data_IF_119790906568
#
_entry.id   IF_119790906568
#
_cell.length_a   1.000
_cell.length_b   1.000
_cell.length_c   1.000
_cell.angle_alpha   90.00
_cell.angle_beta   90.00
_cell.angle_gamma   90.00
#
_symmetry.space_group_name_H-M   'P 1'
#
loop_
_entity.id
_entity.type
_entity.pdbx_description
1 polymer ?
#
# COMPACT_ATOMS: atom_id res chain seq x y z
N UNK A 1 -13.53 12.31 20.59
CA UNK A 1 -14.56 12.64 21.00
C UNK A 1 -15.86 11.91 20.93
N UNK A 2 -17.00 12.58 21.59
CA UNK A 2 -17.96 11.56 21.73
C UNK A 2 -18.89 11.56 20.28
N UNK A 3 -19.34 11.02 19.60
CA UNK A 3 -20.52 10.93 18.26
C UNK A 3 -21.56 11.01 18.65
N UNK A 4 -22.10 10.54 20.36
CA UNK A 4 -23.71 10.30 20.25
C UNK A 4 -24.34 11.58 20.00
N UNK A 5 -26.06 11.66 19.20
CA UNK A 5 -26.28 12.35 18.65
C UNK A 5 -25.87 13.69 17.93
N UNK A 6 -24.08 13.54 17.66
CA UNK A 6 -23.55 14.52 16.53
C UNK A 6 -24.24 14.10 14.97
N UNK A 7 -24.51 15.06 14.30
CA UNK A 7 -25.08 15.24 12.76
C UNK A 7 -23.76 14.92 11.82
N UNK A 8 -23.16 14.08 11.11
CA UNK A 8 -22.20 13.86 10.78
C UNK A 8 -22.36 13.36 8.94
N UNK A 9 -21.79 14.32 8.24
CA UNK A 9 -22.05 14.12 6.49
C UNK A 9 -20.65 13.63 6.61
N UNK A 10 -20.65 11.92 5.43
CA UNK A 10 -19.27 11.45 4.83
C UNK A 10 -19.87 11.91 3.20
N UNK A 11 -18.34 12.11 2.81
CA UNK A 11 -18.61 12.41 1.90
C UNK A 11 -17.34 11.27 1.05
N UNK A 12 -18.02 11.04 -0.17
CA UNK A 12 -17.69 9.89 -0.67
C UNK A 12 -17.90 8.24 -0.26
N UNK A 13 -18.66 7.17 -1.35
CA UNK A 13 -19.57 6.28 -1.09
C UNK A 13 -18.40 4.70 -1.17
N UNK A 14 -17.04 5.07 -0.85
CA UNK A 14 -16.08 4.40 -1.50
C UNK A 14 -15.53 3.52 -0.14
N UNK A 15 -15.03 2.25 -0.13
CA UNK A 15 -14.97 1.20 0.93
C UNK A 15 -14.48 2.11 2.72
N UNK A 16 -14.20 3.19 2.53
CA UNK A 16 -13.45 3.67 4.08
C UNK A 16 -14.97 4.65 4.18
N UNK A 17 -15.80 5.27 3.28
CA UNK A 17 -17.04 5.92 3.81
C UNK A 17 -17.85 5.08 4.09
N UNK A 18 -18.05 4.28 3.37
CA UNK A 18 -19.09 2.98 3.56
C UNK A 18 -18.86 2.61 5.33
N UNK A 19 -17.47 1.95 5.54
CA UNK A 19 -17.26 1.77 6.95
C UNK A 19 -17.21 3.13 7.79
N UNK A 20 -16.78 4.07 7.78
CA UNK A 20 -16.88 4.67 8.53
C UNK A 20 -18.46 5.53 8.48
N UNK A 21 -19.41 5.31 8.07
CA UNK A 21 -20.95 6.17 8.38
C UNK A 21 -21.22 4.92 9.04
N UNK A 22 -21.34 3.22 8.75
CA UNK A 22 -21.60 2.01 9.61
C UNK A 22 -21.05 2.80 11.12
N UNK A 23 -20.23 2.81 11.07
CA UNK A 23 -19.89 2.48 12.66
C UNK A 23 -19.68 3.91 13.65
N UNK A 24 -19.77 5.24 12.47
CA UNK A 24 -20.40 6.40 13.42
C UNK A 24 -21.85 5.84 13.52
N UNK A 25 -22.78 5.69 12.81
CA UNK A 25 -23.94 5.11 13.50
C UNK A 25 -24.19 4.26 14.69
N UNK A 26 -23.42 3.26 14.89
CA UNK A 26 -22.95 2.05 15.73
C UNK A 26 -22.61 2.83 16.50
N UNK A 27 -22.34 4.33 16.84
CA UNK A 27 -21.75 4.57 18.22
C UNK A 27 -22.67 6.50 18.64
N UNK A 28 -24.22 6.15 17.45
CA UNK A 28 -25.28 6.73 18.11
C UNK A 28 -25.20 8.45 17.47
N UNK A 29 -23.71 8.48 16.44
CA UNK A 29 -24.11 9.53 15.40
C UNK A 29 -25.14 9.32 14.58
N UNK A 30 -26.16 10.78 13.87
CA UNK A 30 -26.68 10.71 12.83
C UNK A 30 -25.93 10.84 11.66
N UNK A 31 -25.92 10.24 10.48
CA UNK A 31 -25.24 9.94 9.61
C UNK A 31 -25.66 10.42 8.54
N UNK A 32 -25.03 11.03 7.51
CA UNK A 32 -25.46 11.14 5.79
C UNK A 32 -24.47 10.38 5.54
N UNK A 33 -24.50 9.54 4.31
CA UNK A 33 -23.52 8.96 3.28
C UNK A 33 -24.11 9.88 2.35
N UNK A 34 -22.78 10.60 1.17
CA UNK A 34 -23.27 10.96 -0.02
C UNK A 34 -22.00 10.62 -0.79
N UNK A 35 -22.25 11.11 -2.18
CA UNK A 35 -21.68 11.21 -3.25
C UNK A 35 -22.13 11.69 -4.18
N UNK A 36 -21.19 12.74 -5.18
CA UNK A 36 -21.58 13.32 -6.07
C UNK A 36 -22.49 12.71 -6.96
N UNK A 37 -21.15 11.90 -7.65
CA UNK A 37 -22.12 10.57 -8.78
C UNK A 37 -23.07 9.43 -8.83
N UNK A 38 -24.00 9.16 -9.06
CA UNK A 38 -25.08 8.06 -8.56
C UNK A 38 -24.06 7.01 -8.36
N UNK A 39 -24.29 6.32 -7.15
CA UNK A 39 -23.89 4.86 -6.96
C UNK A 39 -24.48 4.04 -6.58
N UNK A 40 -25.08 3.01 -7.27
CA UNK A 40 -25.27 1.79 -6.20
C UNK A 40 -24.94 1.24 -5.66
N UNK A 41 -25.02 0.84 -4.51
CA UNK A 41 -24.17 0.12 -3.09
C UNK A 41 -24.28 -1.52 -3.77
N UNK A 42 -23.95 -2.33 -3.50
CA UNK A 42 -23.97 -3.75 -2.86
C UNK A 42 -25.24 -4.13 -2.10
N UNK A 43 -25.94 -5.13 -2.36
CA UNK A 43 -27.72 -4.76 -2.12
C UNK A 43 -27.44 -4.86 -0.21
N UNK A 44 -26.33 -5.56 -0.04
CA UNK A 44 -25.94 -6.15 1.85
C UNK A 44 -25.38 -4.79 2.15
N UNK A 45 -24.83 -4.34 1.95
CA UNK A 45 -23.98 -3.10 1.79
C UNK A 45 -24.90 -1.85 2.40
N UNK A 46 -25.70 -1.95 1.33
CA UNK A 46 -27.11 -0.97 1.39
C UNK A 46 -28.15 -0.97 2.80
N UNK A 47 -28.20 -2.54 2.79
CA UNK A 47 -29.66 -2.68 3.46
C UNK A 47 -28.30 -2.82 5.21
N UNK A 48 -26.97 -3.16 5.22
CA UNK A 48 -26.63 -2.85 6.73
C UNK A 48 -26.44 -1.00 6.81
N UNK A 49 -26.51 -0.65 6.43
CA UNK A 49 -26.34 1.26 6.13
C UNK A 49 -27.57 1.32 6.59
N UNK A 50 -28.71 1.07 5.85
CA UNK A 50 -29.45 1.48 6.20
C UNK A 50 -29.96 0.95 7.57
N UNK A 51 -30.10 -0.01 7.87
CA UNK A 51 -30.80 -0.99 9.19
C UNK A 51 -29.46 -0.40 10.58
N UNK A 52 -28.24 0.24 10.39
CA UNK A 52 -28.12 1.27 11.21
C UNK A 52 -28.49 2.85 11.32
N UNK A 53 -29.37 2.89 10.20
CA UNK A 53 -30.10 4.92 10.15
C UNK A 53 -29.15 5.01 9.74
N UNK A 54 -28.13 4.92 8.73
CA UNK A 54 -27.38 5.74 7.80
C UNK A 54 -28.48 6.40 6.44
N UNK A 55 -28.47 7.81 6.46
CA UNK A 55 -29.10 8.27 5.31
C UNK A 55 -28.42 8.03 4.33
N UNK A 56 -28.53 7.63 2.58
CA UNK A 56 -27.63 7.82 1.75
C UNK A 56 -28.38 8.66 0.50
N UNK A 57 -27.68 9.26 0.03
CA UNK A 57 -27.71 10.81 -0.44
C UNK A 57 -26.57 10.44 -2.19
N UNK A 58 -26.94 10.22 -2.86
CA UNK A 58 -26.24 9.79 -4.04
C UNK A 58 -26.70 10.48 -5.05
N UNK A 59 -25.60 10.71 -6.28
CA UNK A 59 -26.25 11.99 -7.65
C UNK A 59 -26.50 13.43 -7.15
N UNK A 60 -26.14 13.42 -6.33
CA UNK A 60 -26.08 15.06 -5.86
C UNK A 60 -25.41 15.53 -4.71
N UNK A 61 -24.75 16.76 -4.95
CA UNK A 61 -23.69 17.05 -3.59
C UNK A 61 -23.91 19.11 -3.62
N UNK A 62 -24.40 19.35 -2.73
CA UNK A 62 -24.95 20.73 -2.55
C UNK A 62 -25.04 21.40 -1.21
N UNK A 63 -24.94 22.72 -0.77
CA UNK A 63 -24.20 23.16 0.49
C UNK A 63 -25.57 23.22 1.12
N UNK A 64 -26.70 22.70 1.12
CA UNK A 64 -27.94 21.95 1.78
C UNK A 64 -27.65 21.09 2.27
N UNK A 65 -26.81 20.33 2.32
CA UNK A 65 -26.14 18.94 3.14
C UNK A 65 -25.48 19.52 4.10
N UNK A 66 -24.44 20.56 4.47
CA UNK A 66 -24.01 21.13 5.41
C UNK A 66 -25.08 22.09 6.57
N UNK A 67 -26.71 21.75 6.38
CA UNK A 67 -27.68 22.51 7.66
C UNK A 67 -27.53 21.74 8.16
N UNK A 68 -26.82 21.91 9.73
CA UNK A 68 -27.21 21.18 10.52
C UNK A 68 -25.68 19.70 11.06
N UNK A 69 -24.94 20.03 10.27
CA UNK A 69 -23.84 19.61 10.51
C UNK A 69 -22.83 20.14 11.50
N UNK A 70 -22.23 18.64 12.17
CA UNK A 70 -21.60 18.75 13.32
C UNK A 70 -19.80 18.42 12.60
N UNK A 71 -19.72 17.92 11.44
CA UNK A 71 -18.57 17.36 11.07
C UNK A 71 -18.52 16.60 10.03
N UNK A 72 -17.54 16.68 9.21
CA UNK A 72 -17.39 16.38 7.72
C UNK A 72 -16.58 15.05 8.16
N UNK A 73 -16.66 13.96 7.26
CA UNK A 73 -15.69 12.31 6.89
C UNK A 73 -15.39 12.73 5.63
N UNK A 74 -14.49 12.82 5.22
CA UNK A 74 -13.68 12.80 3.81
C UNK A 74 -13.22 11.60 3.22
N UNK A 75 -13.55 10.89 2.33
CA UNK A 75 -13.09 9.37 1.81
C UNK A 75 -11.50 10.09 1.03
N UNK A 76 -10.47 9.20 1.12
CA UNK A 76 -9.55 9.82 0.63
C UNK A 76 -9.36 10.32 -1.02
N UNK A 77 -9.86 9.84 -1.85
CA UNK A 77 -10.15 9.91 -3.56
C UNK A 77 -10.29 11.09 -3.44
N UNK A 78 -11.48 11.81 -2.39
CA UNK A 78 -12.17 13.51 -2.63
C UNK A 78 -10.93 14.71 -2.31
N UNK A 79 -11.07 15.30 -3.41
CA UNK A 79 -10.23 16.77 -3.37
C UNK A 79 -10.78 18.00 -2.44
N UNK A 80 -9.90 18.28 -1.53
CA UNK A 80 -10.12 19.30 -1.11
C UNK A 80 -11.02 20.73 -1.41
N UNK A 81 -10.30 20.67 -2.30
CA UNK A 81 -10.86 21.78 -3.16
C UNK A 81 -12.26 21.83 -3.98
N UNK A 82 -13.44 20.43 -4.10
CA UNK A 82 -14.37 20.96 -4.39
C UNK A 82 -15.20 21.93 -3.43
N UNK A 83 -16.62 22.44 -3.99
CA UNK A 83 -17.27 23.50 -3.49
C UNK A 83 -17.96 23.44 -1.96
N UNK A 84 -18.00 22.08 -1.61
CA UNK A 84 -18.84 22.20 -0.63
C UNK A 84 -18.16 21.44 0.48
N UNK A 85 -16.73 21.13 0.33
CA UNK A 85 -15.62 21.10 1.19
C UNK A 85 -15.15 22.43 1.79
N UNK A 86 -15.22 23.29 0.50
CA UNK A 86 -14.41 24.80 0.46
C UNK A 86 -15.74 25.63 1.72
N UNK A 87 -16.68 25.25 1.14
CA UNK A 87 -18.10 25.59 2.30
C UNK A 87 -17.92 25.18 3.36
N UNK A 88 -17.76 23.96 3.81
CA UNK A 88 -17.99 24.02 5.09
C UNK A 88 -16.41 24.05 5.85
N UNK A 89 -15.62 23.90 5.30
CA UNK A 89 -14.46 25.04 6.24
C UNK A 89 -14.55 26.54 6.49
N UNK A 90 -15.43 27.17 5.53
CA UNK A 90 -15.72 28.73 5.45
C UNK A 90 -16.95 28.76 6.66
N UNK A 91 -17.47 27.85 7.07
CA UNK A 91 -18.68 27.67 7.91
C UNK A 91 -18.21 27.29 9.01
N UNK A 92 -16.54 27.22 9.43
CA UNK A 92 -16.08 26.63 10.51
C UNK A 92 -16.33 24.71 10.81
N UNK A 93 -16.41 24.16 10.00
CA UNK A 93 -16.95 22.99 10.24
C UNK A 93 -15.19 21.80 9.99
N UNK A 94 -15.37 21.07 10.74
CA UNK A 94 -14.34 20.23 10.72
C UNK A 94 -14.46 19.07 9.90
N UNK A 95 -13.48 18.83 8.84
CA UNK A 95 -13.11 17.75 7.68
C UNK A 95 -12.23 17.11 8.50
N UNK A 96 -12.50 15.94 8.37
CA UNK A 96 -11.62 15.05 9.02
C UNK A 96 -11.77 13.97 8.03
N UNK A 97 -10.54 13.08 7.95
CA UNK A 97 -10.30 11.54 7.04
C UNK A 97 -10.93 10.65 7.91
N UNK A 98 -11.44 9.51 7.58
CA UNK A 98 -11.72 8.20 8.03
C UNK A 98 -10.57 7.54 9.36
N UNK A 99 -9.06 7.88 8.81
CA UNK A 99 -8.56 7.48 9.74
C UNK A 99 -8.51 8.38 11.37
N UNK A 100 -8.84 9.51 11.60
CA UNK A 100 -9.34 10.27 12.70
C UNK A 100 -10.41 9.89 13.22
N UNK A 101 -11.10 9.18 12.35
CA UNK A 101 -12.84 8.38 13.39
C UNK A 101 -11.77 7.45 13.93
N UNK A 102 -11.01 6.36 12.88
CA UNK A 102 -10.57 5.11 13.18
C UNK A 102 -9.61 5.24 14.59
N UNK A 103 -9.07 6.48 14.74
CA UNK A 103 -8.30 6.74 16.00
C UNK A 103 -9.00 7.24 17.30
N UNK A 104 -9.82 8.07 16.99
CA UNK A 104 -10.84 8.25 18.18
C UNK A 104 -11.94 7.49 18.59
N UNK A 105 -11.79 6.18 17.75
CA UNK A 105 -12.70 5.19 18.37
C UNK A 105 -11.97 3.63 18.17
N UNK A 106 -10.54 3.67 18.52
CA UNK A 106 -9.69 2.82 18.69
C UNK A 106 -9.35 2.84 20.23
N UNK A 107 -9.40 1.46 20.79
CA UNK A 107 -9.11 0.95 22.26
C UNK A 107 -7.98 0.25 22.35
N UNK A 108 -7.46 -0.18 20.73
CA UNK A 108 -6.34 -0.52 20.52
C UNK A 108 -5.10 0.36 20.33
N UNK A 109 -3.68 0.41 20.65
CA UNK A 109 -3.16 1.11 19.85
C UNK A 109 -2.55 1.18 18.33
N UNK A 110 -2.26 1.84 18.09
CA UNK A 110 -1.84 2.35 16.20
C UNK A 110 -0.73 1.83 16.30
N UNK A 111 -0.12 1.31 14.89
CA UNK A 111 1.38 1.25 14.60
C UNK A 111 0.78 1.71 12.63
N UNK A 112 1.68 2.79 12.43
CA UNK A 112 1.55 2.74 11.08
C UNK A 112 2.50 3.16 10.23
N UNK A 113 2.09 2.91 8.70
CA UNK A 113 3.32 2.72 7.66
C UNK A 113 2.28 3.87 6.54
N UNK A 114 3.71 4.23 6.29
CA UNK A 114 3.53 4.81 5.20
C UNK A 114 4.74 5.38 4.27
N UNK A 115 4.75 5.70 3.16
CA UNK A 115 5.70 6.11 2.17
C UNK A 115 5.55 6.08 0.45
N UNK A 116 6.21 6.45 -0.21
CA UNK A 116 5.81 6.47 -1.66
C UNK A 116 5.83 4.75 -2.14
N UNK A 117 6.61 3.93 -2.02
CA UNK A 117 6.33 2.70 -2.06
C UNK A 117 6.83 2.04 -0.99
N UNK A 118 6.96 0.35 -0.92
CA UNK A 118 7.04 -0.76 -0.24
C UNK A 118 6.10 -0.84 0.89
N UNK A 119 4.70 0.23 1.30
CA UNK A 119 4.13 0.06 2.49
C UNK A 119 3.49 -1.08 2.36
N UNK A 120 2.57 -1.75 1.39
CA UNK A 120 2.01 -3.04 1.42
C UNK A 120 2.73 -3.95 2.09
N UNK A 121 4.26 -4.23 2.03
CA UNK A 121 4.99 -5.46 1.96
C UNK A 121 4.81 -5.30 3.47
N UNK A 122 5.78 -3.61 3.86
CA UNK A 122 6.28 -3.83 5.08
C UNK A 122 4.57 -3.62 6.20
N UNK A 123 3.55 -3.56 5.90
CA UNK A 123 2.70 -3.36 6.68
C UNK A 123 1.79 -5.42 6.99
N UNK A 124 2.10 -5.66 5.73
CA UNK A 124 1.96 -7.03 6.04
C UNK A 124 3.05 -8.18 6.53
N UNK A 125 4.14 -7.48 6.46
CA UNK A 125 5.22 -8.08 7.01
C UNK A 125 5.27 -7.87 8.94
N UNK A 126 5.02 -6.80 8.81
CA UNK A 126 4.79 -5.86 10.51
C UNK A 126 3.39 -6.93 11.09
N UNK A 127 2.59 -6.75 10.41
CA UNK A 127 1.36 -7.96 10.84
C UNK A 127 1.71 -8.56 11.29
N UNK A 128 1.99 -9.62 10.66
CA UNK A 128 2.96 -11.08 11.16
C UNK A 128 3.95 -10.89 12.19
N UNK A 129 4.44 -10.06 12.10
CA UNK A 129 5.33 -10.28 13.34
C UNK A 129 4.70 -10.02 14.99
N UNK A 130 3.75 -8.49 14.49
CA UNK A 130 3.06 -8.21 15.64
C UNK A 130 2.52 -9.78 16.01
N UNK A 131 1.68 -10.23 15.54
CA UNK A 131 0.92 -11.38 15.71
C UNK A 131 1.54 -12.68 15.93
N UNK A 132 3.11 -12.88 15.58
CA UNK A 132 3.73 -13.85 16.32
C UNK A 132 4.15 -13.27 17.95
N UNK A 133 3.39 -12.44 18.49
CA UNK A 133 3.42 -12.34 20.04
C UNK A 133 1.77 -13.08 20.37
N UNK A 134 1.20 -13.58 20.00
CA UNK A 134 0.24 -13.76 20.49
C UNK A 134 -1.18 -12.85 21.01
N UNK A 135 -0.64 -12.05 20.49
CA UNK A 135 -1.62 -10.81 20.57
C UNK A 135 -2.82 -10.68 19.30
N UNK A 136 -4.03 -9.90 19.55
CA UNK A 136 -4.81 -9.83 18.42
C UNK A 136 -4.42 -8.71 17.26
N UNK A 137 -4.13 -8.94 15.90
CA UNK A 137 -3.77 -7.68 15.06
C UNK A 137 -4.40 -7.98 13.82
N UNK A 138 -5.18 -6.88 13.64
CA UNK A 138 -5.58 -6.45 12.30
C UNK A 138 -4.83 -5.52 11.45
N UNK A 139 -5.22 -5.58 10.30
CA UNK A 139 -4.76 -4.70 9.38
C UNK A 139 -5.77 -3.53 8.68
N UNK A 140 -5.65 -2.23 8.19
CA UNK A 140 -6.92 -1.42 7.69
C UNK A 140 -5.81 -0.19 7.26
N UNK A 141 -6.89 0.09 6.00
CA UNK A 141 -6.37 1.90 5.89
C UNK A 141 -6.47 1.34 4.21
N UNK A 142 -5.02 1.99 3.83
CA UNK A 142 -5.13 1.45 2.29
C UNK A 142 -5.33 0.42 1.92
N UNK A 143 -5.19 -1.15 2.77
CA UNK A 143 -4.65 -2.44 2.50
C UNK A 143 -6.43 -2.64 3.11
N UNK A 144 -6.62 -4.07 2.83
CA UNK A 144 -7.72 -4.44 3.56
C UNK A 144 -8.95 -4.11 4.21
N UNK A 145 -9.51 -4.57 4.81
CA UNK A 145 -10.96 -3.39 5.23
C UNK A 145 -10.81 -2.38 5.94
N UNK A 146 -11.93 -1.77 5.52
CA UNK A 146 -12.45 -0.02 6.28
C UNK A 146 -11.28 0.14 7.90
N UNK A 147 -10.18 1.18 7.84
CA UNK A 147 -9.43 0.93 9.00
C UNK A 147 -10.71 1.55 10.30
N UNK A 148 -11.94 2.05 9.66
CA UNK A 148 -12.81 2.33 11.11
C UNK A 148 -13.70 1.31 11.61
N UNK A 149 -13.62 0.50 10.75
CA UNK A 149 -14.36 -0.75 11.09
C UNK A 149 -13.32 -1.42 12.02
N UNK A 150 -12.23 -1.78 11.35
CA UNK A 150 -10.90 -2.51 12.43
C UNK A 150 -11.26 -1.92 13.30
N UNK A 151 -10.93 -0.80 13.33
CA UNK A 151 -10.43 -0.18 14.91
C UNK A 151 -11.74 0.16 15.56
N UNK A 152 -12.97 -0.11 15.80
CA UNK A 152 -14.20 -0.23 16.35
C UNK A 152 -14.11 -1.40 16.95
N UNK A 153 -13.99 -2.95 16.14
CA UNK A 153 -13.87 -4.23 16.43
C UNK A 153 -12.84 -4.25 17.56
N UNK A 154 -11.54 -3.91 17.61
CA UNK A 154 -10.16 -4.28 17.99
C UNK A 154 -10.51 -4.38 19.39
N UNK A 155 -9.90 -5.41 20.12
CA UNK A 155 -9.80 -5.36 21.78
C UNK A 155 -8.98 -4.67 22.30
N UNK A 156 -8.91 -3.73 23.47
CA UNK A 156 -7.74 -3.03 23.53
C UNK A 156 -6.18 -3.34 23.98
N UNK A 157 -6.11 -5.03 23.99
CA UNK A 157 -4.80 -5.95 23.95
C UNK A 157 -4.16 -6.05 22.53
N UNK A 158 -4.46 -5.78 21.43
CA UNK A 158 -4.66 -5.99 20.53
C UNK A 158 -3.66 -4.29 20.02
N UNK A 159 -3.20 -4.95 18.76
CA UNK A 159 -2.14 -3.62 17.47
C UNK A 159 -3.15 -3.47 16.53
N UNK A 160 -3.42 -2.23 16.07
CA UNK A 160 -4.62 -2.09 14.86
C UNK A 160 -3.23 -1.79 13.85
N UNK A 161 -2.39 -1.93 13.01
CA UNK A 161 -1.62 -1.87 11.78
C UNK A 161 -2.45 -1.32 10.77
N UNK A 162 -2.02 -0.02 10.56
CA UNK A 162 -2.55 0.92 9.66
C UNK A 162 -1.51 1.10 8.29
N UNK A 163 -1.88 0.91 7.02
CA UNK A 163 -1.12 1.71 5.84
C UNK A 163 -2.01 2.49 5.36
N UNK A 164 -0.82 3.85 5.46
CA UNK A 164 -1.45 5.11 4.94
C UNK A 164 -1.06 5.36 3.99
N UNK A 165 -1.81 6.24 3.19
CA UNK A 165 -1.66 7.11 1.65
C UNK A 165 -1.56 8.54 2.06
N UNK A 166 -0.54 9.16 1.30
CA UNK A 166 -0.92 10.39 1.80
C UNK A 166 -1.99 11.53 1.92
N UNK A 167 -3.11 10.76 0.90
CA UNK A 167 -4.77 11.96 1.01
C UNK A 167 -5.36 11.58 2.42
N UNK A 168 -4.85 9.98 2.52
CA UNK A 168 -5.78 10.01 3.74
C UNK A 168 -4.80 10.76 4.90
N UNK A 169 -3.79 10.90 5.40
CA UNK A 169 -3.05 12.10 5.83
C UNK A 169 -3.49 13.57 6.36
N UNK A 170 -3.97 13.99 4.58
CA UNK A 170 -4.28 15.44 4.65
C UNK A 170 -5.28 16.09 5.20
N UNK A 171 -5.81 14.98 6.39
CA UNK A 171 -7.02 16.08 7.42
C UNK A 171 -6.92 14.61 8.44
N UNK A 172 -5.82 14.74 9.01
CA UNK A 172 -5.84 14.23 10.02
C UNK A 172 -6.06 15.09 11.52
N UNK A 173 -6.30 15.21 12.57
CA UNK A 173 -6.29 16.33 13.95
C UNK A 173 -5.78 15.70 14.83
N UNK A 174 -5.48 14.65 15.31
CA UNK A 174 -5.51 13.96 16.82
C UNK A 174 -4.69 12.91 16.38
N UNK A 175 -4.96 12.29 15.53
CA UNK A 175 -4.30 10.62 14.99
C UNK A 175 -3.21 10.77 15.61
N UNK A 176 -2.53 9.40 16.26
CA UNK A 176 -1.14 9.60 17.06
C UNK A 176 -0.91 8.10 17.19
N UNK A 177 -0.40 7.55 16.29
CA UNK A 177 0.11 6.20 16.17
C UNK A 177 1.12 6.49 17.11
N UNK A 178 1.51 4.77 18.11
CA UNK A 178 2.80 4.70 19.05
C UNK A 178 4.14 4.20 18.65
N UNK A 179 3.94 3.76 16.90
CA UNK A 179 4.99 3.68 16.06
C UNK A 179 4.19 4.00 14.59
N UNK A 180 5.53 4.56 14.06
CA UNK A 180 5.27 5.19 12.93
C UNK A 180 6.25 4.56 12.07
N UNK A 181 6.33 4.11 10.73
CA UNK A 181 7.39 3.57 9.45
C UNK A 181 7.37 5.12 7.91
N UNK A 182 8.11 5.86 7.98
CA UNK A 182 8.75 6.22 7.21
C UNK A 182 9.16 5.97 5.64
N UNK A 183 8.86 4.79 5.10
CA UNK A 183 9.57 4.17 4.17
C UNK A 183 10.92 5.00 3.55
N UNK A 184 10.05 5.93 2.22
CA UNK A 184 11.24 6.64 1.24
C UNK A 184 10.07 7.53 0.63
N UNK A 185 10.60 8.59 -0.19
CA UNK A 185 9.58 9.51 -0.91
C UNK A 185 10.29 9.76 -2.18
N UNK A 186 9.53 9.52 -3.00
CA UNK A 186 9.88 9.69 -4.50
C UNK A 186 8.62 10.40 -4.94
N UNK A 187 8.88 11.32 -5.93
CA UNK A 187 7.73 12.04 -6.75
C UNK A 187 6.65 10.77 -7.29
N UNK A 188 5.21 11.35 -6.30
CA UNK A 188 3.96 10.56 -6.93
C UNK A 188 3.03 11.53 -6.94
N UNK A 189 1.80 10.84 -7.46
CA UNK A 189 0.78 12.14 -6.77
C UNK A 189 0.32 13.94 -6.95
N UNK A 190 1.40 14.18 -7.67
CA UNK A 190 1.79 15.85 -7.97
C UNK A 190 0.60 15.90 -8.52
N UNK A 191 0.02 15.51 -9.35
CA UNK A 191 -1.60 16.13 -10.13
C UNK A 191 -2.67 16.44 -8.58
N UNK A 192 -2.41 15.86 -7.82
CA UNK A 192 -2.87 15.86 -6.42
C UNK A 192 -2.55 17.14 -5.45
N UNK A 193 -1.19 16.71 -4.98
CA UNK A 193 -0.29 17.60 -4.33
C UNK A 193 0.19 19.03 -4.81
N UNK A 194 0.02 18.79 -5.90
CA UNK A 194 0.97 20.02 -6.83
C UNK A 194 2.48 20.35 -6.64
N UNK A 195 3.06 20.00 -5.34
CA UNK A 195 4.36 20.17 -5.43
C UNK A 195 4.81 19.02 -4.96
N UNK A 196 6.59 18.87 -4.48
CA UNK A 196 6.63 17.78 -3.33
C UNK A 196 6.79 18.06 -2.07
N UNK A 197 6.78 19.29 -1.91
CA UNK A 197 6.80 19.82 -0.91
C UNK A 197 5.68 19.92 -0.25
N UNK A 198 4.71 20.09 -0.95
CA UNK A 198 3.17 19.68 -0.24
C UNK A 198 2.87 18.05 0.08
N UNK A 199 3.72 17.21 -0.75
CA UNK A 199 3.38 15.82 -0.75
C UNK A 199 4.47 14.92 0.38
N UNK A 200 5.38 15.57 0.28
CA UNK A 200 6.24 15.61 1.70
C UNK A 200 5.44 15.82 2.97
N UNK A 201 4.95 17.19 3.14
CA UNK A 201 4.17 17.63 4.10
C UNK A 201 2.61 17.07 4.78
N UNK A 202 2.27 16.25 3.32
CA UNK A 202 1.34 15.44 4.08
C UNK A 202 1.46 14.07 4.98
N UNK A 203 2.54 13.73 3.67
CA UNK A 203 2.99 12.25 5.04
C UNK A 203 3.44 12.69 6.15
N UNK A 204 4.33 13.43 6.14
CA UNK A 204 5.16 13.91 7.73
C UNK A 204 4.03 14.05 8.77
N UNK A 205 2.93 14.17 8.52
CA UNK A 205 1.65 14.10 9.52
C UNK A 205 1.51 13.03 10.16
N UNK A 206 1.57 12.34 9.23
CA UNK A 206 1.93 11.00 10.05
C UNK A 206 2.75 10.17 11.38
N UNK A 207 3.25 11.03 12.14
CA UNK A 207 4.18 11.63 13.43
C UNK A 207 4.45 13.04 13.67
N UNK A 208 2.92 13.91 13.50
CA UNK A 208 2.97 15.28 13.81
C UNK A 208 1.69 15.23 15.71
N UNK A 209 1.17 14.53 15.70
CA UNK A 209 0.92 14.02 17.22
C UNK A 209 1.73 13.00 18.20
N UNK A 210 2.38 12.64 17.28
CA UNK A 210 3.38 11.69 18.06
C UNK A 210 3.89 12.45 19.24
N UNK A 211 4.52 11.51 20.60
CA UNK A 211 4.94 12.33 21.58
C UNK A 211 6.36 11.44 21.93
N UNK A 212 7.25 12.24 22.81
CA UNK A 212 8.58 11.69 22.92
C UNK A 212 8.77 9.85 23.63
N UNK A 213 7.67 9.26 23.62
CA UNK A 213 7.46 7.97 24.27
C UNK A 213 6.93 7.29 22.92
N UNK A 214 6.68 7.67 21.92
CA UNK A 214 6.28 6.88 20.75
C UNK A 214 7.36 6.72 19.64
N UNK A 215 7.46 5.71 18.56
CA UNK A 215 8.55 5.33 17.86
C UNK A 215 8.34 5.90 16.35
N UNK A 216 9.49 6.85 16.00
CA UNK A 216 9.29 7.08 14.38
C UNK A 216 10.77 6.06 13.82
N UNK A 217 10.24 5.35 13.05
CA UNK A 217 10.86 5.06 11.77
C UNK A 217 11.68 5.47 10.67
N UNK A 218 12.41 6.11 10.37
CA UNK A 218 12.80 6.80 9.51
C UNK A 218 14.34 5.67 8.79
N UNK A 219 14.21 5.81 7.25
CA UNK A 219 15.52 4.98 6.41
C UNK A 219 16.07 6.61 6.12
N UNK A 220 16.94 6.19 6.79
CA UNK A 220 18.43 7.29 6.38
C UNK A 220 19.11 7.26 5.32
N UNK A 221 18.79 6.24 4.30
CA UNK A 221 19.49 6.18 3.13
C UNK A 221 18.60 7.06 2.31
N UNK A 222 17.15 7.58 2.24
CA UNK A 222 16.76 8.26 1.48
C UNK A 222 16.97 9.92 2.12
N UNK A 223 17.79 10.90 1.28
CA UNK A 223 17.79 12.02 2.18
C UNK A 223 16.54 12.94 2.58
N UNK A 224 15.53 12.67 1.82
CA UNK A 224 14.36 13.19 2.57
C UNK A 224 13.69 12.72 3.61
N UNK A 225 13.63 11.59 3.72
CA UNK A 225 13.20 10.77 4.78
C UNK A 225 14.55 11.03 6.18
N UNK A 226 15.52 10.78 5.80
CA UNK A 226 16.60 10.90 6.62
C UNK A 226 16.48 12.81 7.82
N UNK A 227 15.82 13.71 6.87
CA UNK A 227 15.74 14.97 7.25
C UNK A 227 14.60 15.32 8.65
N UNK A 228 13.81 14.37 7.96
CA UNK A 228 12.44 14.33 9.10
C UNK A 228 13.16 14.31 10.61
N UNK A 229 14.13 13.49 10.76
CA UNK A 229 14.42 13.25 12.31
C UNK A 229 14.07 14.85 13.00
N UNK A 230 15.00 15.38 12.67
CA UNK A 230 15.05 17.11 13.27
C UNK A 230 13.51 18.13 13.71
N UNK A 231 12.16 16.87 12.84
CA UNK A 231 10.94 17.54 13.01
C UNK A 231 9.94 16.37 13.97
N UNK A 232 10.66 15.33 14.11
CA UNK A 232 9.59 14.15 14.41
C UNK A 232 9.78 14.11 15.76
N UNK A 233 8.34 14.43 17.00
CA UNK A 233 9.09 14.12 18.67
C UNK A 233 8.84 13.23 19.40
N UNK A 234 9.14 11.93 18.29
CA UNK A 234 9.18 11.13 18.76
C UNK A 234 10.82 10.32 18.85
N UNK A 235 10.27 9.13 19.50
CA UNK A 235 12.09 8.59 19.83
C UNK A 235 12.76 7.64 18.00
N UNK A 236 13.46 8.06 17.74
CA UNK A 236 13.81 8.05 16.61
C UNK A 236 14.44 6.64 16.26
N UNK A 237 14.03 5.93 15.54
CA UNK A 237 14.83 4.21 14.83
C UNK A 237 15.38 4.58 13.41
N UNK A 238 16.68 4.64 13.24
CA UNK A 238 17.23 4.69 12.27
C UNK A 238 17.26 3.00 11.62
N UNK A 239 17.11 3.43 10.15
CA UNK A 239 17.04 1.84 8.86
C UNK A 239 18.52 2.83 8.04
N UNK A 240 19.35 1.93 7.91
CA UNK A 240 20.02 1.71 6.45
C UNK A 240 20.84 0.66 6.34
N UNK A 241 20.73 0.63 5.15
CA UNK A 241 21.40 -0.83 4.22
C UNK A 241 23.07 -0.39 4.54
N UNK A 242 23.56 0.50 4.07
CA UNK A 242 24.91 1.27 3.95
C UNK A 242 25.60 1.85 5.08
N UNK A 243 25.05 1.93 6.38
CA UNK A 243 25.50 2.58 7.25
C UNK A 243 25.31 1.81 8.49
N UNK A 244 26.16 1.71 9.69
CA UNK A 244 25.66 1.16 11.14
C UNK A 244 24.77 2.50 11.53
N UNK A 245 23.72 2.10 12.66
CA UNK A 245 23.18 2.81 13.43
C UNK A 245 23.30 2.76 14.35
N UNK A 246 22.95 3.59 15.58
CA UNK A 246 22.94 3.52 17.02
C UNK A 246 21.53 3.02 17.79
N UNK A 247 20.44 2.86 17.06
CA UNK A 247 18.98 3.16 17.37
C UNK A 247 18.48 2.85 16.13
N UNK A 248 17.72 1.02 16.09
CA UNK A 248 17.23 1.06 14.96
C UNK A 248 17.94 -0.30 13.96
N UNK A 249 17.80 -0.25 13.20
CA UNK A 249 18.32 -1.68 12.38
C UNK A 249 19.11 -1.08 11.40
N UNK A 250 19.90 -2.42 10.93
CA UNK A 250 21.06 -1.89 9.33
C UNK A 250 21.42 -3.49 9.13
N UNK A 251 21.70 -3.13 7.81
CA UNK A 251 22.57 -4.21 7.13
C UNK A 251 23.62 -4.24 6.77
N UNK A 252 24.57 -5.60 6.83
CA UNK A 252 26.07 -5.28 6.96
C UNK A 252 26.18 -6.64 6.28
N UNK A 253 27.33 -7.10 5.68
CA UNK A 253 27.52 -8.33 5.07
C UNK A 253 26.76 -9.28 5.14
N UNK A 254 25.83 -9.39 4.24
CA UNK A 254 24.35 -10.67 4.33
C UNK A 254 23.60 -10.55 5.49
N UNK A 255 23.92 -10.19 6.30
CA UNK A 255 22.86 -9.87 7.85
C UNK A 255 22.54 -8.92 7.84
N UNK A 256 20.70 -8.92 8.65
CA UNK A 256 20.34 -7.94 9.01
C UNK A 256 20.84 -7.85 10.62
N UNK A 257 20.87 -6.74 11.01
CA UNK A 257 21.07 -6.31 12.51
C UNK A 257 20.06 -5.11 13.25
N UNK A 258 19.58 -5.50 14.52
CA UNK A 258 18.92 -4.46 15.75
C UNK A 258 19.79 -3.90 16.33
N UNK A 259 20.07 -2.90 16.56
CA UNK A 259 20.50 -1.61 17.62
C UNK A 259 19.61 -1.24 18.76
N UNK A 260 20.23 -1.18 19.87
CA UNK A 260 19.74 -0.34 20.79
C UNK A 260 20.47 0.03 21.66
N UNK A 261 21.32 1.40 21.90
CA UNK A 261 22.14 2.16 22.26
C UNK A 261 23.88 1.65 21.87
N UNK A 262 23.62 1.65 20.82
CA UNK A 262 24.84 1.25 19.40
C UNK A 262 25.52 -0.46 19.94
N UNK A 263 24.64 -0.96 21.19
CA UNK A 263 24.65 -2.59 21.26
C UNK A 263 23.93 -3.22 20.08
N UNK A 264 24.34 -3.85 18.92
CA UNK A 264 23.97 -4.85 18.10
C UNK A 264 23.92 -5.81 18.11
N UNK A 265 22.31 -6.64 17.81
CA UNK A 265 21.94 -7.85 18.01
C UNK A 265 21.57 -8.80 16.83
N UNK A 266 22.41 -9.63 15.94
CA UNK A 266 22.14 -10.00 14.49
C UNK A 266 20.58 -10.54 14.63
N UNK A 267 19.52 -10.30 13.66
CA UNK A 267 18.51 -11.24 13.48
C UNK A 267 18.64 -12.20 12.39
N UNK A 268 18.56 -11.66 11.43
CA UNK A 268 18.46 -12.61 10.21
C UNK A 268 18.99 -12.52 9.23
N UNK A 269 20.23 -13.17 8.63
CA UNK A 269 21.15 -13.72 7.60
C UNK A 269 19.77 -13.32 5.78
N UNK A 270 20.82 -12.53 5.56
CA UNK A 270 19.95 -12.64 3.75
C UNK A 270 19.75 -14.41 3.17
N UNK A 271 20.51 -15.17 3.11
CA UNK A 271 19.55 -16.49 2.92
C UNK A 271 18.79 -16.87 2.83
N UNK A 272 18.29 -16.89 4.25
CA UNK A 272 16.41 -16.76 5.06
C UNK A 272 15.95 -15.75 4.38
N UNK A 273 16.26 -14.68 3.60
CA UNK A 273 15.08 -13.97 3.37
C UNK A 273 14.66 -14.24 1.66
N UNK A 274 13.17 -14.81 1.75
CA UNK A 274 12.53 -15.06 0.71
C UNK A 274 11.79 -13.81 -0.39
N UNK A 275 11.99 -12.80 0.06
CA UNK A 275 11.20 -11.88 -0.77
C UNK A 275 12.72 -10.94 -1.56
N UNK A 276 12.47 -11.46 -2.86
CA UNK A 276 13.62 -10.36 -3.57
C UNK A 276 14.16 -8.77 -3.68
N UNK A 277 14.53 -8.33 -4.01
CA UNK A 277 15.11 -7.28 -4.21
C UNK A 277 15.36 -6.25 -2.68
N UNK A 278 16.73 -5.30 -3.14
CA UNK A 278 17.16 -4.31 -2.32
C UNK A 278 16.17 -3.53 -1.38
N UNK A 279 15.46 -3.37 -2.19
CA UNK A 279 14.41 -2.60 -1.18
C UNK A 279 13.18 -3.43 0.03
N UNK A 280 13.47 -4.55 -0.57
CA UNK A 280 12.89 -5.40 0.53
C UNK A 280 13.50 -5.50 1.45
N UNK A 281 14.88 -5.79 1.50
CA UNK A 281 15.73 -4.97 2.76
C UNK A 281 15.95 -4.10 3.55
N UNK A 282 15.45 -3.40 3.07
CA UNK A 282 15.19 -1.73 3.93
C UNK A 282 13.60 -1.52 4.60
N UNK A 283 12.79 -2.95 3.70
CA UNK A 283 11.12 -2.88 4.39
C UNK A 283 11.20 -3.78 5.56
N UNK A 284 12.19 -4.72 5.46
CA UNK A 284 12.77 -5.77 6.28
C UNK A 284 13.16 -4.92 7.81
N UNK A 285 14.33 -3.83 7.45
CA UNK A 285 15.00 -3.29 8.50
C UNK A 285 13.93 -2.46 9.10
N UNK A 286 12.60 -1.70 8.77
CA UNK A 286 11.78 -1.35 9.00
C UNK A 286 11.07 -1.58 10.21
N UNK A 287 10.58 -3.01 9.98
CA UNK A 287 10.17 -3.91 10.61
C UNK A 287 10.41 -4.40 11.61
N UNK A 288 12.37 -4.79 11.95
CA UNK A 288 12.67 -5.69 12.92
C UNK A 288 12.94 -4.11 13.50
N UNK A 289 12.87 -2.77 13.21
CA UNK A 289 13.49 -1.83 13.80
C UNK A 289 12.23 -1.60 14.98
N UNK A 290 11.20 -1.45 14.31
CA UNK A 290 10.16 -0.95 15.08
C UNK A 290 9.41 -2.34 16.28
N UNK A 291 9.56 -3.24 15.60
CA UNK A 291 9.03 -4.52 16.02
C UNK A 291 9.66 -5.05 17.69
N UNK A 292 11.17 -4.42 16.95
CA UNK A 292 12.44 -5.07 18.76
C UNK A 292 11.84 -3.68 19.64
N UNK A 293 11.43 -2.68 18.93
CA UNK A 293 10.60 -1.22 19.62
C UNK A 293 9.74 -1.32 20.74
N UNK A 294 8.37 -2.46 19.88
CA UNK A 294 7.29 -3.08 21.07
C UNK A 294 7.39 -3.94 21.73
N UNK A 295 8.92 -4.51 21.74
CA UNK A 295 8.73 -5.45 22.77
C UNK A 295 9.42 -7.07 22.08
N UNK A 296 8.60 -7.24 20.78
CA UNK A 296 8.94 -8.22 20.40
C UNK A 296 10.35 -8.83 20.18
N UNK A 297 10.18 -10.24 20.66
CA UNK A 297 11.70 -10.88 20.73
C UNK A 297 12.45 -11.32 19.61
N UNK A 298 13.73 -11.19 19.21
CA UNK A 298 14.79 -11.12 18.10
C UNK A 298 14.38 -12.92 17.62
N UNK A 299 14.09 -13.57 18.23
CA UNK A 299 13.50 -15.29 17.63
C UNK A 299 12.23 -14.61 17.44
N UNK A 300 11.36 -14.36 17.73
CA UNK A 300 9.97 -14.54 17.14
C UNK A 300 10.29 -13.67 15.60
N UNK A 301 10.86 -12.21 15.80
CA UNK A 301 11.10 -11.31 14.42
C UNK A 301 11.54 -12.06 13.30
N UNK A 302 12.93 -13.03 13.44
CA UNK A 302 13.82 -13.70 12.70
C UNK A 302 13.17 -15.13 12.04
N UNK A 303 11.95 -15.65 13.27
CA UNK A 303 11.47 -16.81 12.41
C UNK A 303 10.27 -16.55 11.63
N UNK A 304 9.59 -15.30 11.78
CA UNK A 304 8.20 -14.65 11.05
C UNK A 304 8.94 -14.22 9.42
N UNK A 305 9.87 -13.36 9.68
CA UNK A 305 10.79 -13.50 8.98
C UNK A 305 11.16 -14.33 7.41
N UNK A 306 11.90 -15.18 8.14
CA UNK A 306 12.46 -16.27 7.43
C UNK A 306 11.42 -16.96 6.63
N UNK A 307 9.74 -17.22 7.03
CA UNK A 307 8.56 -17.75 7.13
C UNK A 307 8.10 -16.69 5.90
N UNK A 308 8.37 -15.30 5.74
CA UNK A 308 7.31 -14.54 5.03
C UNK A 308 8.21 -14.68 3.16
N UNK A 309 7.21 -15.04 2.75
CA UNK A 309 7.47 -15.18 0.91
C UNK A 309 6.83 -14.31 0.07
N UNK A 310 6.82 -13.22 0.84
CA UNK A 310 5.73 -11.73 0.10
C UNK A 310 4.15 -11.42 0.69
N UNK A 311 4.00 -10.81 -0.52
CA UNK A 311 2.64 -10.51 -0.62
C UNK A 311 1.86 -11.50 -1.90
N UNK A 312 0.64 -11.97 -1.78
CA UNK A 312 0.53 -12.10 -2.88
C UNK A 312 0.12 -10.83 -4.19
N UNK A 313 0.24 -11.72 -5.10
CA UNK A 313 0.46 -10.44 -6.55
C UNK A 313 0.94 -9.44 -6.38
N UNK A 314 2.04 -9.64 -5.57
CA UNK A 314 3.60 -8.34 -5.67
C UNK A 314 4.28 -8.79 -5.06
N UNK A 315 5.38 -9.13 -6.70
CA UNK A 315 6.49 -10.34 -6.95
C UNK A 315 6.54 -11.51 -5.89
N UNK A 316 5.27 -12.03 -5.91
CA UNK A 316 4.61 -13.21 -5.64
C UNK A 316 5.48 -14.00 -6.80
N UNK A 317 6.57 -15.48 -6.15
CA UNK A 317 6.76 -16.81 -6.67
C UNK A 317 5.68 -17.54 -6.75
N UNK A 318 5.20 -17.81 -8.12
CA UNK A 318 4.53 -19.18 -8.02
C UNK A 318 4.78 -20.26 -7.99
N UNK A 319 5.69 -20.38 -9.15
CA UNK A 319 6.34 -21.85 -9.12
C UNK A 319 7.68 -22.03 -9.94
N UNK A 320 7.99 -22.77 -9.89
CA UNK A 320 9.53 -23.35 -10.91
C UNK A 320 9.36 -24.14 -11.25
N UNK A 321 9.37 -24.75 -13.09
CA UNK A 321 9.49 -24.87 -14.06
C UNK A 321 10.29 -25.54 -14.97
N UNK A 322 11.06 -26.47 -14.83
CA UNK A 322 11.83 -26.56 -16.04
C UNK A 322 12.99 -25.67 -15.57
N UNK A 323 13.45 -24.96 -14.87
CA UNK A 323 13.97 -24.07 -14.19
C UNK A 323 13.96 -22.85 -14.48
N UNK A 324 12.64 -22.55 -15.07
CA UNK A 324 12.01 -21.01 -15.06
C UNK A 324 11.16 -20.86 -14.19
N UNK A 325 11.69 -19.70 -13.81
CA UNK A 325 10.41 -19.33 -12.41
C UNK A 325 9.26 -18.14 -12.99
N UNK A 326 8.27 -18.61 -12.55
CA UNK A 326 7.31 -17.08 -12.45
C UNK A 326 6.62 -16.70 -11.66
N UNK A 327 6.99 -15.68 -11.82
CA UNK A 327 6.74 -14.61 -10.95
C UNK A 327 5.06 -13.64 -11.06
N UNK A 328 4.33 -13.13 -10.05
CA UNK A 328 3.04 -13.03 -9.93
C UNK A 328 2.76 -11.49 -9.55
N UNK A 329 3.15 -10.74 -10.67
CA UNK A 329 3.07 -8.99 -10.02
C UNK A 329 2.09 -8.35 -10.60
N UNK A 330 0.43 -8.51 -10.65
CA UNK A 330 -0.32 -8.33 -10.61
C UNK A 330 -0.64 -6.86 -10.44
N UNK A 331 -0.49 -6.47 -8.56
CA UNK A 331 -0.27 -5.77 -8.20
C UNK A 331 -0.13 -3.95 -8.81
N UNK A 332 1.24 -4.54 -9.76
CA UNK A 332 1.95 -3.95 -10.17
C UNK A 332 1.11 -2.73 -11.50
N UNK A 333 -0.10 -2.20 -11.03
CA UNK A 333 -0.71 -1.11 -12.03
C UNK A 333 -0.51 0.36 -12.14
N UNK A 334 1.30 0.73 -12.07
CA UNK A 334 1.43 2.04 -12.95
C UNK A 334 2.76 1.53 -12.96
N UNK A 335 3.60 2.00 -14.50
CA UNK A 335 5.17 1.82 -14.47
C UNK A 335 6.14 1.78 -13.84
N UNK A 336 5.97 3.03 -12.37
CA UNK A 336 7.70 2.66 -11.48
C UNK A 336 7.12 1.58 -10.76
N UNK A 337 6.48 0.44 -10.37
CA UNK A 337 5.93 -0.51 -10.02
C UNK A 337 6.90 -1.63 -10.98
N UNK A 338 6.64 -1.55 -12.25
CA UNK A 338 7.13 -2.69 -13.15
C UNK A 338 8.90 -2.17 -12.91
N UNK A 339 9.30 -0.82 -12.93
CA UNK A 339 10.41 -0.53 -13.13
C UNK A 339 11.23 -1.28 -12.03
N UNK A 340 10.62 -0.95 -10.54
CA UNK A 340 10.73 -1.64 -9.33
C UNK A 340 11.44 -2.80 -9.35
N UNK A 341 10.08 -4.11 -10.55
CA UNK A 341 10.14 -5.08 -10.40
C UNK A 341 11.28 -5.65 -11.46
N UNK A 342 11.37 -5.35 -12.35
CA UNK A 342 12.98 -5.53 -13.29
C UNK A 342 13.99 -5.73 -12.53
N UNK A 343 14.23 -4.41 -12.34
CA UNK A 343 15.50 -3.44 -11.07
C UNK A 343 15.52 -4.76 -9.84
N UNK A 344 15.09 -5.81 -9.51
CA UNK A 344 14.28 -6.57 -8.49
C UNK A 344 15.36 -8.13 -8.91
N UNK A 345 15.61 -8.34 -10.26
CA UNK A 345 16.61 -9.39 -11.21
C UNK A 345 17.51 -9.07 -11.55
N UNK A 346 18.32 -10.38 -11.14
CA UNK A 346 19.72 -10.19 -12.22
C UNK A 346 19.79 -11.19 -13.29
N UNK A 347 18.63 -12.08 -12.96
CA UNK A 347 18.46 -12.87 -14.35
C UNK A 347 17.49 -12.14 -15.74
N UNK A 348 17.47 -12.92 -16.78
CA UNK A 348 16.45 -12.35 -17.83
C UNK A 348 15.57 -12.56 -17.96
N UNK A 349 14.43 -11.41 -17.89
CA UNK A 349 13.42 -11.35 -18.35
C UNK A 349 11.90 -11.49 -19.18
N UNK A 350 11.18 -12.54 -19.03
CA UNK A 350 10.09 -12.37 -20.06
C UNK A 350 8.93 -11.64 -19.53
N UNK A 351 8.97 -10.37 -19.91
CA UNK A 351 7.96 -9.65 -19.52
C UNK A 351 6.30 -9.81 -20.58
N UNK A 352 5.61 -9.77 -18.76
CA UNK A 352 4.29 -10.00 -19.25
C UNK A 352 3.32 -8.24 -18.90
N UNK A 353 3.00 -7.71 -19.92
CA UNK A 353 2.43 -6.53 -19.50
C UNK A 353 1.28 -5.84 -20.23
N UNK A 354 0.45 -4.59 -19.75
CA UNK A 354 -0.66 -4.41 -20.64
C UNK A 354 -1.88 -4.20 -19.98
N UNK A 355 -3.04 -4.01 -20.41
CA UNK A 355 -4.41 -4.08 -19.36
C UNK A 355 -5.08 -2.96 -19.90
N UNK A 356 -5.96 -2.11 -19.25
CA UNK A 356 -6.42 -1.00 -19.16
C UNK A 356 -5.69 0.00 -19.19
N UNK A 357 -5.25 0.88 -20.44
CA UNK A 357 -4.31 1.91 -20.53
C UNK A 357 -5.34 3.48 -19.97
N UNK A 358 -4.00 3.38 -18.92
CA UNK A 358 -4.11 5.00 -18.07
C UNK A 358 -3.29 6.12 -18.85
N UNK A 359 -3.05 6.41 -20.35
CA UNK A 359 -2.13 6.86 -20.69
C UNK A 359 -1.13 7.64 -20.35
N UNK A 360 -0.81 6.90 -19.51
CA UNK A 360 0.98 7.33 -18.97
C UNK A 360 1.98 7.34 -19.72
N UNK A 361 2.98 8.24 -19.85
CA UNK A 361 3.82 8.40 -20.60
C UNK A 361 4.65 6.94 -20.87
N UNK A 362 5.73 6.52 -21.56
CA UNK A 362 6.21 5.67 -21.88
C UNK A 362 7.64 5.50 -22.52
N UNK A 363 7.85 6.49 -22.61
CA UNK A 363 9.32 6.73 -23.19
C UNK A 363 10.64 6.12 -22.40
N UNK A 364 10.58 6.50 -21.09
CA UNK A 364 11.70 6.39 -20.50
C UNK A 364 11.26 4.66 -20.01
N UNK A 365 10.60 4.34 -19.92
CA UNK A 365 9.74 3.24 -19.14
C UNK A 365 10.42 2.30 -20.48
N UNK A 366 10.08 2.01 -21.87
CA UNK A 366 10.87 1.22 -22.67
C UNK A 366 11.86 1.32 -22.84
N UNK A 367 12.85 2.16 -22.53
CA UNK A 367 13.84 2.29 -22.23
C UNK A 367 14.51 1.02 -21.37
N UNK A 368 13.97 1.13 -20.00
CA UNK A 368 14.20 0.33 -19.13
C UNK A 368 14.01 -0.93 -19.38
N UNK A 369 12.83 -1.13 -19.86
CA UNK A 369 12.26 -2.83 -20.65
C UNK A 369 13.45 -3.51 -21.69
N UNK A 370 14.02 -2.47 -22.48
CA UNK A 370 15.13 -2.98 -23.44
C UNK A 370 16.03 -3.41 -22.28
N UNK A 371 16.97 -2.62 -21.57
CA UNK A 371 17.66 -3.77 -21.20
C UNK A 371 17.46 -4.55 -19.72
N UNK A 372 16.69 -4.39 -19.24
CA UNK A 372 16.01 -5.63 -18.35
C UNK A 372 15.26 -7.06 -18.80
N UNK A 373 14.82 -6.80 -20.41
CA UNK A 373 14.08 -7.49 -20.74
C UNK A 373 14.44 -8.54 -21.64
N UNK A 374 14.31 -10.36 -21.81
CA UNK A 374 14.67 -10.74 -22.79
C UNK A 374 13.42 -10.99 -24.02
N UNK A 375 12.36 -10.73 -23.69
CA UNK A 375 11.50 -10.93 -24.03
C UNK A 375 9.93 -10.09 -24.16
N UNK A 376 9.28 -9.40 -24.30
CA UNK A 376 8.35 -8.92 -23.85
C UNK A 376 7.07 -9.52 -24.59
N UNK A 377 5.61 -9.68 -23.90
CA UNK A 377 4.21 -10.24 -24.52
C UNK A 377 3.10 -8.74 -24.25
N UNK A 378 3.14 -8.28 -24.53
CA UNK A 378 1.50 -6.83 -24.47
C UNK A 378 0.62 -7.99 -24.50
N UNK A 379 -0.53 -7.54 -23.62
CA UNK A 379 -2.19 -8.09 -23.73
C UNK A 379 -2.83 -6.65 -23.18
N UNK A 380 -4.02 -7.41 -23.46
CA UNK A 380 -5.00 -6.55 -23.36
C UNK A 380 -5.31 -4.61 -23.89
N UNK A 381 -6.00 -3.72 -23.62
CA UNK A 381 -6.26 -2.29 -23.99
C UNK A 381 -5.28 -2.00 -24.74
N UNK A 382 -3.93 -1.22 -23.60
CA UNK A 382 -2.93 -1.09 -23.71
C UNK A 382 -2.19 -1.68 -24.78
N UNK A 383 -2.05 -2.92 -25.30
CA UNK A 383 -1.26 -3.59 -26.15
C UNK A 383 -0.73 -3.08 -27.72
N UNK A 384 -1.50 -2.04 -28.70
CA UNK A 384 -1.29 -1.39 -29.65
C UNK A 384 -0.36 -0.21 -29.13
N UNK A 385 -0.58 0.63 -28.22
CA UNK A 385 0.13 1.65 -27.64
C UNK A 385 1.66 1.08 -27.07
N UNK A 386 1.21 0.29 -26.19
CA UNK A 386 2.71 -0.50 -25.76
C UNK A 386 3.80 -0.77 -26.86
N UNK A 387 3.11 -1.36 -27.91
CA UNK A 387 3.79 -1.97 -28.86
C UNK A 387 4.48 -1.35 -29.66
N UNK A 388 3.92 0.41 -29.93
CA UNK A 388 4.28 1.05 -30.40
C UNK A 388 5.50 1.69 -29.87
N UNK A 389 5.50 2.32 -29.09
CA UNK A 389 6.40 2.43 -27.51
C UNK A 389 7.85 1.85 -27.81
N UNK A 390 7.40 1.04 -27.74
CA UNK A 390 8.55 0.20 -27.78
C UNK A 390 8.95 -0.58 -28.72
N UNK A 391 8.73 -0.65 -29.77
CA UNK A 391 9.20 -0.13 -31.14
C UNK A 391 10.29 0.74 -31.63
N UNK A 392 9.69 2.11 -31.25
CA UNK A 392 10.65 3.22 -31.35
C UNK A 392 11.60 3.12 -30.47
N UNK A 393 11.61 2.59 -29.20
CA UNK A 393 12.80 2.63 -28.15
C UNK A 393 13.75 1.21 -28.39
N UNK A 394 13.41 0.57 -29.41
CA UNK A 394 14.01 -0.72 -30.17
C UNK A 394 14.43 -2.02 -29.10
N UNK A 395 12.96 -1.79 -28.29
CA UNK A 395 12.85 -3.17 -27.71
C UNK A 395 12.82 -4.50 -28.21
N UNK A 396 12.94 -5.58 -28.81
CA UNK A 396 12.69 -6.81 -29.17
C UNK A 396 13.13 -8.27 -28.23
N UNK A 397 12.54 -9.28 -28.26
CA UNK A 397 12.12 -9.29 -29.59
C UNK A 397 10.01 -8.78 -28.99
N UNK A 398 9.49 -8.77 -29.69
CA UNK A 398 7.74 -8.28 -29.42
C UNK A 398 7.07 -9.15 -29.37
N UNK A 399 5.94 -9.67 -28.44
CA UNK A 399 5.27 -10.83 -29.02
C UNK A 399 3.53 -10.24 -28.50
N UNK A 400 2.42 -10.77 -29.00
CA UNK A 400 0.95 -10.22 -28.32
C UNK A 400 0.45 -11.53 -27.95
N UNK A 401 -0.17 -11.27 -26.76
CA UNK A 401 -1.44 -12.44 -26.29
C UNK A 401 -2.71 -12.08 -26.45
N UNK A 402 -3.51 -13.08 -26.50
CA UNK A 402 -5.08 -12.60 -26.44
C UNK A 402 -6.20 -12.97 -25.64
N UNK A 403 -5.02 -13.27 -24.27
CA UNK A 403 -5.27 -14.63 -23.38
C UNK A 403 -4.73 -14.63 -22.08
N UNK A 404 -4.51 -14.77 -20.87
CA UNK A 404 -3.80 -14.96 -19.78
C UNK A 404 -3.08 -16.37 -20.07
N UNK A 405 -3.91 -17.31 -20.73
CA UNK A 405 -3.03 -18.51 -20.70
C UNK A 405 -2.47 -18.38 -22.04
N UNK A 406 -2.59 -17.64 -22.84
CA UNK A 406 -1.95 -17.37 -24.23
C UNK A 406 -0.83 -16.62 -23.68
N UNK A 407 -0.58 -15.77 -22.78
CA UNK A 407 0.43 -14.99 -22.54
C UNK A 407 1.70 -15.91 -21.49
N UNK A 408 1.23 -16.99 -20.72
CA UNK A 408 2.04 -17.82 -19.78
C UNK A 408 2.54 -18.55 -20.97
N UNK A 409 2.04 -19.36 -21.86
CA UNK A 409 1.94 -20.18 -22.36
C UNK A 409 3.42 -19.64 -23.52
N UNK A 410 3.12 -18.66 -24.11
CA UNK A 410 4.28 -17.81 -24.84
C UNK A 410 5.83 -17.64 -24.30
N UNK A 411 5.42 -16.86 -22.47
CA UNK A 411 6.26 -16.49 -22.04
C UNK A 411 7.74 -17.64 -21.24
N UNK A 412 6.59 -19.27 -21.33
CA UNK A 412 7.08 -20.47 -21.19
C UNK A 412 7.76 -20.85 -22.51
N UNK A 413 7.32 -20.22 -23.29
CA UNK A 413 7.80 -21.02 -24.72
C UNK A 413 9.61 -20.15 -24.89
N UNK A 414 9.47 -19.13 -24.48
CA UNK A 414 10.80 -18.04 -24.58
C UNK A 414 11.42 -17.96 -23.97
N UNK A 415 11.42 -18.84 -22.76
CA UNK A 415 12.25 -18.27 -21.67
C UNK A 415 12.99 -19.80 -21.30
N UNK A 416 14.47 -19.38 -20.79
CA UNK A 416 15.31 -20.85 -21.47
C UNK A 416 15.76 -21.10 -19.08
N UNK A 417 16.44 -22.59 -19.51
CA UNK A 417 16.61 -22.41 -17.75
C UNK A 417 17.26 -21.49 -17.69
N UNK A 418 16.94 -20.99 -15.74
CA UNK A 418 17.49 -19.93 -15.14
C UNK A 418 16.39 -18.18 -15.56
N UNK A 419 15.56 -18.52 -16.54
CA UNK A 419 15.01 -17.13 -16.58
C UNK A 419 13.39 -16.79 -15.82
N UNK A 420 13.25 -15.67 -15.83
CA UNK A 420 11.97 -15.55 -15.11
C UNK A 420 10.94 -14.72 -15.90
N UNK A 421 9.64 -15.59 -16.29
CA UNK A 421 8.37 -15.00 -16.39
C UNK A 421 7.47 -14.19 -15.73
N UNK A 422 7.57 -12.69 -16.06
CA UNK A 422 7.07 -11.97 -15.01
C UNK A 422 5.86 -11.45 -15.18
N UNK A 423 4.14 -11.32 -15.06
CA UNK A 423 3.36 -10.62 -14.85
C UNK A 423 3.45 -9.72 -14.03
N UNK A 424 3.95 -8.49 -14.81
CA UNK A 424 4.09 -6.76 -13.91
C UNK A 424 3.71 -6.09 -14.86
N UNK A 425 2.05 -5.69 -15.11
CA UNK A 425 1.22 -5.59 -16.07
C UNK A 425 1.63 -4.14 -16.55
N UNK A 426 1.87 -2.91 -15.39
CA UNK A 426 1.81 -1.23 -15.92
C UNK A 426 0.37 -0.98 -16.13
N UNK A 427 -0.31 -1.44 -16.22
CA UNK A 427 -1.96 -1.29 -16.02
C UNK A 427 -2.76 -1.81 -15.42
N UNK A 428 -3.85 -0.58 -15.18
CA UNK A 428 -4.69 -1.67 -13.82
C UNK A 428 -5.68 -2.83 -14.89
N UNK A 429 -6.54 -3.64 -14.45
CA UNK A 429 -7.00 -4.98 -15.02
C UNK A 429 -8.64 -4.78 -15.69
N UNK A 430 -8.81 -3.57 -16.00
CA UNK A 430 -10.30 -3.35 -16.12
C UNK A 430 -10.90 -3.99 -17.14
N UNK A 431 -9.62 -4.19 -18.19
CA UNK A 431 -10.00 -4.52 -19.83
C UNK A 431 -10.76 -6.08 -19.40
N UNK A 432 -10.34 -6.79 -18.67
CA UNK A 432 -10.45 -8.71 -18.80
C UNK A 432 -11.16 -8.36 -17.84
N UNK A 433 -10.70 -8.35 -16.70
CA UNK A 433 -11.04 -8.31 -15.28
C UNK A 433 -11.71 -7.58 -14.08
N UNK A 434 -12.31 -7.86 -12.70
CA UNK A 434 -12.93 -7.22 -12.26
C UNK A 434 -11.72 -6.34 -11.16
N UNK A 435 -10.81 -6.90 -10.94
CA UNK A 435 -9.58 -6.20 -9.84
C UNK A 435 -8.55 -6.94 -10.09
N UNK A 436 -7.49 -6.14 -9.93
CA UNK A 436 -5.73 -6.89 -9.96
C UNK A 436 -5.69 -8.19 -9.22
N UNK A 437 -6.66 -8.58 -8.36
CA UNK A 437 -6.55 -9.86 -7.38
C UNK A 437 -6.65 -10.88 -8.95
N UNK A 438 -8.43 -10.87 -9.66
CA UNK A 438 -8.78 -11.88 -10.11
C UNK A 438 -7.58 -12.01 -12.05
N UNK A 439 -6.65 -11.05 -11.84
CA UNK A 439 -5.81 -10.87 -12.92
C UNK A 439 -4.53 -12.25 -12.56
N UNK A 440 -4.40 -11.80 -11.59
CA UNK A 440 -3.46 -12.27 -10.76
C UNK A 440 -3.79 -13.83 -10.69
N UNK A 441 -4.98 -14.18 -9.92
CA UNK A 441 -5.59 -15.39 -9.77
C UNK A 441 -5.24 -16.53 -10.83
N UNK A 442 -5.86 -15.63 -12.04
CA UNK A 442 -6.11 -16.02 -13.18
C UNK A 442 -4.62 -16.91 -14.15
N UNK A 443 -3.63 -15.88 -13.46
CA UNK A 443 -2.13 -16.26 -14.08
C UNK A 443 -1.65 -17.10 -13.21
N UNK A 444 -2.01 -17.16 -11.96
CA UNK A 444 -1.61 -18.44 -11.10
C UNK A 444 -2.30 -19.64 -11.60
N UNK A 445 -3.48 -19.68 -12.09
CA UNK A 445 -4.01 -20.71 -12.03
C UNK A 445 -3.22 -21.53 -13.80
N UNK A 446 -3.15 -20.46 -14.49
CA UNK A 446 -2.66 -20.57 -15.85
C UNK A 446 -0.95 -21.37 -15.78
N UNK A 447 -0.51 -20.18 -14.88
CA UNK A 447 0.99 -21.15 -14.75
C UNK A 447 0.76 -22.62 -14.04
N UNK A 448 -0.08 -23.12 -13.09
CA UNK A 448 -0.42 -24.50 -12.33
C UNK A 448 -0.34 -25.26 -13.59
N UNK A 449 -1.59 -24.88 -14.70
CA UNK A 449 -1.70 -25.80 -15.84
C UNK A 449 -0.70 -26.00 -16.51
N UNK A 450 0.53 -25.35 -16.48
CA UNK A 450 1.86 -26.02 -17.58
C UNK A 450 2.15 -26.96 -17.08
N UNK A 451 2.02 -28.27 -18.18
CA UNK A 451 3.57 -29.11 -17.75
C UNK A 451 4.72 -29.30 -17.75
N UNK A 452 5.16 -30.19 -17.31
CA UNK A 452 6.92 -29.88 -17.12
C UNK A 452 7.08 -30.76 -19.75
N UNK A 453 8.03 -29.49 -19.54
CA UNK A 453 8.31 -30.29 -21.48
C UNK A 453 9.20 -31.44 -21.37
N UNK A 454 8.28 -32.56 -22.09
CA UNK A 454 8.74 -33.57 -22.27
C UNK A 454 10.11 -33.70 -23.14
#
# INVERSE_FOLDING_TARGET
MEYGDKHILVLGAGASGIGASWVLAQVGAHVVLNDYKPVTLPADEEKRLVSAGVDIITGRQDESLLDGVDRIVISPGISLDIPIVKAAQARGLDVVSAVEVAYELSKSPIVAVTGTNGKTTTTTLLTKVLEGTGKPVRVGGNIGDSLSEVAYSMPADGFLVAELSSYQLETIKHFRPIGAIMLNITPDHLARHKTMENYIAAKERIFENQLSTDFMVLNIDDPIVADMKHRAPSHILEISQHQVVSNGAYYDKGQCYVTKNGIATPVIGSADIHIPGSHNIENILTVIALAYALGVPVETIHRIISEFHGVEHRLERVKTLDGITFYNDSKATNVDSVVKALESFDQSVILLAGGHDKMTPLEDFMQLVKHHTKAVIFMGEAADRFEAAAKEAGVQPIYRASSMKDAVEQGYKLADQGDIVLLSPACSSFDWYSCFEERGDDFKACVQMLQEGG
#
